data_IF_446009506452
#
_entry.id   IF_446009506452
#
_cell.length_a   1.000
_cell.length_b   1.000
_cell.length_c   1.000
_cell.angle_alpha   90.00
_cell.angle_beta   90.00
_cell.angle_gamma   90.00
#
_symmetry.space_group_name_H-M   'P 1'
#
loop_
_entity.id
_entity.type
_entity.pdbx_description
1 polymer ?
#
# COMPACT_ATOMS: atom_id res chain seq x y z
N UNK A 1 -0.68 12.69 5.19
CA UNK A 1 -0.28 13.26 4.48
C UNK A 1 0.08 14.49 5.56
N UNK A 2 -0.74 15.06 6.26
CA UNK A 2 0.03 16.05 6.87
C UNK A 2 0.90 16.22 7.79
N UNK A 3 0.96 14.66 8.73
CA UNK A 3 1.99 14.08 9.61
C UNK A 3 3.16 14.10 8.65
N UNK A 4 3.06 13.68 7.92
CA UNK A 4 4.25 12.93 6.15
C UNK A 4 4.65 14.70 6.00
N UNK A 5 3.85 15.41 5.59
CA UNK A 5 4.11 17.10 5.28
C UNK A 5 5.31 17.67 6.34
N UNK A 6 4.98 17.29 7.77
CA UNK A 6 5.78 17.73 9.03
C UNK A 6 7.00 17.19 9.05
N UNK A 7 7.26 15.71 8.48
CA UNK A 7 8.10 14.77 8.94
C UNK A 7 9.30 15.06 7.85
N UNK A 8 9.04 14.91 6.68
CA UNK A 8 9.87 15.48 5.39
C UNK A 8 10.04 16.98 5.75
N UNK A 9 9.50 17.70 6.10
CA UNK A 9 9.56 19.65 6.67
C UNK A 9 11.06 19.21 7.97
N UNK A 10 10.73 18.43 8.99
CA UNK A 10 11.55 18.28 9.78
C UNK A 10 12.97 17.75 9.74
N UNK A 11 12.70 17.05 8.72
CA UNK A 11 14.27 16.17 8.06
C UNK A 11 14.85 17.22 7.08
N UNK A 12 14.35 18.24 6.29
CA UNK A 12 14.61 18.70 5.96
C UNK A 12 15.28 20.51 6.26
N UNK A 13 13.93 20.43 7.43
CA UNK A 13 13.67 22.32 7.64
C UNK A 13 13.81 22.17 9.48
N UNK A 14 13.96 21.33 9.76
CA UNK A 14 13.69 20.90 11.20
C UNK A 14 14.97 21.14 12.12
N UNK A 15 14.99 21.55 13.43
CA UNK A 15 15.56 21.75 14.29
C UNK A 15 14.69 21.51 16.00
N UNK A 16 16.13 20.64 16.91
CA UNK A 16 15.43 20.40 17.66
C UNK A 16 15.45 21.33 18.65
N UNK A 17 16.14 22.23 18.84
CA UNK A 17 15.82 23.33 19.72
C UNK A 17 14.75 24.36 19.60
N UNK A 18 14.16 24.18 18.56
CA UNK A 18 13.26 25.48 17.75
C UNK A 18 11.89 24.61 18.32
N UNK A 19 11.89 22.92 18.48
CA UNK A 19 10.91 22.61 18.60
C UNK A 19 10.59 22.27 19.84
N UNK A 20 11.93 21.99 20.71
CA UNK A 20 11.63 22.49 22.49
C UNK A 20 11.26 23.77 22.88
N UNK A 21 11.41 25.14 21.91
CA UNK A 21 11.05 26.38 22.46
C UNK A 21 9.32 26.65 22.40
N UNK A 22 9.08 26.24 21.08
CA UNK A 22 7.31 26.08 20.84
C UNK A 22 7.02 25.31 19.28
N UNK A 23 6.79 23.99 20.22
CA UNK A 23 6.52 22.92 19.08
C UNK A 23 5.64 23.27 18.66
N UNK A 24 4.50 23.73 18.82
CA UNK A 24 3.05 23.73 17.61
C UNK A 24 3.58 24.42 16.29
N UNK A 25 3.84 25.97 17.08
CA UNK A 25 4.24 27.35 15.97
C UNK A 25 5.67 26.33 14.96
N UNK A 26 6.90 25.85 15.59
CA UNK A 26 7.67 24.96 14.33
C UNK A 26 7.15 23.94 13.60
N UNK A 27 6.34 23.25 14.35
CA UNK A 27 5.94 22.22 13.78
C UNK A 27 4.92 22.76 12.40
N UNK A 28 4.09 23.52 12.83
CA UNK A 28 3.41 24.56 11.45
C UNK A 28 4.09 25.15 10.61
N UNK A 29 5.30 25.78 10.89
CA UNK A 29 6.15 26.78 10.02
C UNK A 29 7.14 25.53 8.80
N UNK A 30 7.28 24.51 9.39
CA UNK A 30 7.68 23.35 8.72
C UNK A 30 6.30 22.26 7.72
N UNK A 31 5.18 22.55 8.26
CA UNK A 31 3.90 22.73 7.25
C UNK A 31 4.12 23.19 6.20
N UNK A 32 4.26 24.45 6.59
CA UNK A 32 3.88 25.70 5.30
C UNK A 32 4.91 25.56 4.34
N UNK A 33 6.34 25.57 5.26
CA UNK A 33 7.79 25.28 4.36
C UNK A 33 6.93 24.52 2.71
N UNK A 34 6.75 23.17 3.28
CA UNK A 34 7.19 21.52 2.89
C UNK A 34 5.51 22.11 1.95
N UNK A 35 4.82 22.52 2.16
CA UNK A 35 3.74 22.45 1.11
C UNK A 35 3.99 23.63 0.16
N UNK A 36 4.52 24.94 0.50
CA UNK A 36 4.82 25.77 -0.38
C UNK A 36 5.73 24.98 -1.71
N UNK A 37 7.02 24.10 -1.26
CA UNK A 37 7.66 23.54 -1.97
C UNK A 37 7.05 22.59 -2.55
N UNK A 38 5.98 21.61 -1.88
CA UNK A 38 5.63 20.66 -2.68
C UNK A 38 4.46 21.45 -3.53
N UNK A 39 4.08 22.72 -3.87
CA UNK A 39 3.47 22.97 -4.44
C UNK A 39 4.64 23.64 -5.94
N UNK A 40 5.25 23.99 -5.78
CA UNK A 40 6.72 24.45 -6.55
C UNK A 40 7.16 23.52 -7.51
N UNK A 41 7.55 22.53 -6.62
CA UNK A 41 8.10 21.21 -7.55
C UNK A 41 7.47 19.70 -7.05
N UNK A 42 6.81 18.92 -8.35
CA UNK A 42 6.17 17.85 -8.22
C UNK A 42 6.96 16.59 -7.97
N UNK A 43 8.38 16.78 -8.33
CA UNK A 43 9.08 15.74 -7.04
C UNK A 43 9.24 15.63 -5.85
N UNK A 44 8.66 17.01 -5.20
CA UNK A 44 8.26 17.22 -3.59
C UNK A 44 7.57 16.57 -3.01
N UNK A 45 6.59 17.02 -3.82
CA UNK A 45 5.17 16.02 -3.78
C UNK A 45 5.08 14.12 -3.75
N UNK A 46 6.26 14.02 -4.25
CA UNK A 46 6.59 12.64 -4.82
C UNK A 46 7.52 11.74 -3.54
N UNK A 47 8.15 13.21 -2.84
CA UNK A 47 9.23 12.60 -1.67
C UNK A 47 8.16 12.20 -0.30
N UNK A 48 7.42 13.12 -0.10
CA UNK A 48 6.53 13.32 0.88
C UNK A 48 5.38 12.26 0.53
N UNK A 49 4.98 11.59 -0.36
CA UNK A 49 4.09 10.47 -0.92
C UNK A 49 5.13 9.31 -0.44
N UNK A 50 6.68 9.24 -0.96
CA UNK A 50 7.15 8.25 -0.74
C UNK A 50 7.95 8.20 1.19
N UNK A 51 7.89 8.79 1.51
CA UNK A 51 8.00 9.22 2.95
C UNK A 51 6.70 8.78 4.03
N UNK A 52 5.50 9.00 3.17
CA UNK A 52 4.41 8.34 4.12
C UNK A 52 4.76 6.74 3.81
N UNK A 53 4.85 6.53 2.38
CA UNK A 53 4.78 5.16 2.17
C UNK A 53 5.68 4.06 3.36
N UNK A 54 7.50 4.59 3.20
CA UNK A 54 7.91 4.38 4.07
C UNK A 54 7.56 3.80 5.62
N UNK A 55 7.03 5.14 5.87
CA UNK A 55 6.57 5.28 7.49
C UNK A 55 5.37 3.78 7.71
N UNK A 56 4.36 3.87 6.85
CA UNK A 56 3.52 2.58 6.63
C UNK A 56 4.36 0.99 6.66
N UNK A 57 5.34 1.45 5.78
CA UNK A 57 6.17 -0.35 5.83
C UNK A 57 6.73 -0.76 6.90
N UNK A 58 7.64 0.32 7.47
CA UNK A 58 8.05 -0.12 8.26
C UNK A 58 6.93 -0.64 9.85
N UNK A 59 6.07 -0.04 10.05
CA UNK A 59 4.86 -0.34 10.95
C UNK A 59 3.84 -1.49 10.56
N UNK A 60 4.03 -2.27 9.03
CA UNK A 60 3.67 -3.02 8.74
C UNK A 60 4.74 -4.20 8.58
N UNK A 61 5.78 -3.94 9.01
CA UNK A 61 7.07 -5.02 8.08
C UNK A 61 7.23 -4.84 7.12
N UNK A 62 7.10 -4.44 6.22
CA UNK A 62 7.27 -4.24 4.47
C UNK A 62 8.31 -3.33 4.53
N UNK A 63 8.82 -3.56 3.22
CA UNK A 63 10.19 -3.21 2.65
C UNK A 63 10.30 -2.97 1.45
N UNK A 64 10.08 -1.77 0.75
CA UNK A 64 9.50 -1.84 -1.11
C UNK A 64 11.03 -1.36 -1.43
N UNK A 65 11.67 -2.24 -2.64
CA UNK A 65 13.26 -1.93 -2.81
C UNK A 65 12.76 -0.46 -3.71
N UNK A 66 11.50 -0.10 -4.38
CA UNK A 66 11.49 1.07 -4.91
C UNK A 66 10.15 1.67 -5.12
N UNK A 67 10.12 2.66 -4.92
CA UNK A 67 8.83 3.69 -5.05
C UNK A 67 9.16 4.26 -6.26
N UNK A 68 8.02 3.67 -6.79
CA UNK A 68 7.32 4.27 -8.31
C UNK A 68 6.54 4.83 -8.16
N UNK A 69 5.54 5.63 -9.54
CA UNK A 69 4.07 6.33 -9.87
C UNK A 69 4.57 6.41 -11.02
N UNK A 70 2.99 6.67 -11.71
CA UNK A 70 2.51 7.44 -13.00
C UNK A 70 3.36 8.65 -13.04
N UNK A 71 3.77 9.39 -12.35
CA UNK A 71 4.25 10.77 -12.51
C UNK A 71 6.29 10.32 -13.15
N UNK A 72 6.64 9.25 -13.46
CA UNK A 72 7.62 8.42 -13.39
C UNK A 72 7.93 7.43 -14.74
N UNK A 73 6.74 7.50 -15.55
CA UNK A 73 6.91 6.88 -17.01
C UNK A 73 7.04 8.07 -17.38
N UNK A 74 7.79 7.76 -18.54
CA UNK A 74 8.26 8.20 -19.37
C UNK A 74 7.27 8.50 -20.75
N UNK A 75 7.12 9.97 -21.15
CA UNK A 75 6.23 10.08 -22.11
C UNK A 75 6.80 9.34 -23.18
N UNK A 76 8.01 9.13 -23.52
CA UNK A 76 8.39 8.66 -24.75
C UNK A 76 8.33 6.98 -24.72
N UNK A 77 8.15 6.36 -23.68
CA UNK A 77 7.58 4.83 -23.87
C UNK A 77 5.97 4.87 -23.89
N UNK A 78 5.27 6.16 -23.85
CA UNK A 78 4.00 5.64 -24.06
C UNK A 78 3.41 6.21 -24.91
N UNK A 79 4.47 7.08 -26.02
CA UNK A 79 4.07 7.50 -27.23
C UNK A 79 4.47 6.42 -28.14
N UNK A 80 5.73 5.68 -27.94
CA UNK A 80 6.31 4.40 -28.43
C UNK A 80 4.72 3.48 -28.52
N UNK A 81 4.82 3.09 -27.34
CA UNK A 81 3.14 2.32 -27.49
C UNK A 81 2.60 2.69 -28.24
N UNK A 82 2.01 3.80 -28.17
CA UNK A 82 0.51 4.10 -28.83
C UNK A 82 1.19 3.97 -30.40
N UNK A 83 2.36 4.14 -30.91
CA UNK A 83 3.09 4.52 -32.50
C UNK A 83 2.86 2.60 -33.04
N UNK A 84 3.15 2.16 -31.75
CA UNK A 84 2.97 0.50 -32.02
C UNK A 84 1.58 -0.10 -32.72
N UNK A 85 0.72 0.65 -31.99
CA UNK A 85 -0.43 -0.19 -31.87
C UNK A 85 -1.06 0.94 -32.89
N UNK A 86 -0.60 2.27 -33.43
CA UNK A 86 -1.25 2.85 -34.43
C UNK A 86 -0.87 2.04 -35.37
N UNK A 87 0.81 1.43 -35.41
CA UNK A 87 1.37 0.61 -36.97
C UNK A 87 0.60 -0.73 -37.15
N UNK A 88 0.10 -1.27 -36.35
CA UNK A 88 -1.06 -2.44 -36.24
C UNK A 88 -2.15 -2.69 -36.58
N UNK A 89 -2.74 -0.81 -36.58
CA UNK A 89 -3.85 -0.95 -37.14
C UNK A 89 -4.68 -1.35 -36.39
N UNK A 90 -4.70 -1.12 -34.63
CA UNK A 90 -5.45 -1.82 -33.71
C UNK A 90 -6.42 -0.59 -32.99
N UNK A 91 -5.85 0.43 -33.19
CA UNK A 91 -5.98 1.83 -32.98
C UNK A 91 -7.42 1.94 -33.85
N UNK A 92 -8.95 2.72 -33.36
CA UNK A 92 -9.98 3.19 -33.88
C UNK A 92 -10.17 4.54 -33.45
N UNK A 93 -10.45 5.35 -34.28
CA UNK A 93 -10.38 6.95 -33.91
C UNK A 93 -12.08 6.91 -34.01
N UNK A 94 -12.25 7.10 -32.48
CA UNK A 94 -14.01 8.03 -32.41
C UNK A 94 -13.80 9.34 -32.11
N UNK A 95 -15.28 9.78 -32.06
CA UNK A 95 -14.95 11.41 -32.09
C UNK A 95 -14.18 12.36 -31.38
N UNK A 96 -14.40 11.57 -29.83
CA UNK A 96 -14.21 11.98 -28.31
C UNK A 96 -12.74 11.00 -27.83
N UNK A 97 -11.86 10.16 -28.76
CA UNK A 97 -10.67 9.32 -28.52
C UNK A 97 -10.51 8.40 -29.25
N UNK A 98 -9.15 8.14 -28.77
CA UNK A 98 -8.73 6.98 -29.86
C UNK A 98 -8.70 5.90 -28.95
N UNK A 99 -9.36 4.61 -29.33
CA UNK A 99 -9.62 3.42 -28.18
C UNK A 99 -9.23 1.78 -28.91
N UNK A 100 -9.09 1.06 -28.57
CA UNK A 100 -8.83 -0.71 -29.17
C UNK A 100 -9.76 -1.34 -29.29
N UNK A 101 -10.12 -1.74 -30.06
CA UNK A 101 -11.80 -2.34 -30.11
C UNK A 101 -10.95 -3.55 -29.42
N UNK A 102 -11.61 -4.24 -28.69
CA UNK A 102 -11.29 -5.46 -27.80
C UNK A 102 -12.90 -6.38 -27.64
N UNK A 103 -13.81 -5.83 -28.38
CA UNK A 103 -15.18 -6.77 -28.48
C UNK A 103 -14.99 -8.52 -28.90
N UNK A 104 -13.74 -8.57 -29.39
CA UNK A 104 -13.39 -9.96 -29.93
C UNK A 104 -12.91 -10.80 -28.93
N UNK A 105 -12.26 -9.99 -27.84
CA UNK A 105 -11.89 -10.78 -26.55
C UNK A 105 -12.94 -10.78 -25.31
N UNK A 106 -14.33 -9.81 -25.29
CA UNK A 106 -15.32 -9.79 -24.86
C UNK A 106 -15.13 -8.93 -23.64
N UNK A 107 -13.86 -7.93 -24.18
CA UNK A 107 -13.50 -6.48 -23.47
C UNK A 107 -13.84 -5.30 -23.77
N UNK A 108 -15.19 -5.54 -24.38
CA UNK A 108 -15.07 -4.06 -24.90
C UNK A 108 -14.59 -3.24 -25.68
N UNK A 109 -13.87 -1.79 -25.48
CA UNK A 109 -13.47 -0.98 -25.97
C UNK A 109 -12.86 -0.45 -24.80
N UNK A 110 -11.07 -0.13 -24.84
CA UNK A 110 -9.96 0.15 -24.24
C UNK A 110 -9.48 1.74 -24.68
N UNK A 111 -9.82 2.55 -24.12
CA UNK A 111 -9.46 3.92 -24.21
C UNK A 111 -7.99 4.29 -24.26
N UNK A 112 -7.56 4.53 -25.25
CA UNK A 112 -6.08 4.79 -25.24
C UNK A 112 -5.08 5.96 -24.99
N UNK A 113 -5.87 7.47 -25.76
CA UNK A 113 -5.67 8.57 -25.87
C UNK A 113 -7.06 9.46 -25.88
N UNK A 114 -7.04 10.36 -24.81
CA UNK A 114 -8.25 11.73 -25.19
C UNK A 114 -8.22 12.28 -26.39
N UNK A 115 -8.93 13.06 -27.07
CA UNK A 115 -8.85 14.42 -28.32
C UNK A 115 -8.46 15.17 -28.01
N UNK A 116 -7.66 15.59 -26.83
CA UNK A 116 -7.34 16.84 -25.55
C UNK A 116 -5.66 16.57 -25.81
N UNK A 117 -4.95 14.61 -26.49
CA UNK A 117 -3.66 14.41 -26.13
C UNK A 117 -3.41 14.23 -25.26
N UNK A 118 -4.17 14.03 -23.87
CA UNK A 118 -4.40 13.52 -22.97
C UNK A 118 -4.09 11.93 -22.64
N UNK A 119 -2.86 11.57 -22.29
CA UNK A 119 -2.98 10.32 -21.79
C UNK A 119 -3.86 9.75 -21.02
N UNK A 120 -3.95 8.24 -20.62
CA UNK A 120 -5.04 7.66 -19.72
C UNK A 120 -4.35 7.22 -19.14
N UNK A 121 -4.47 6.51 -17.60
CA UNK A 121 -3.92 5.33 -17.04
C UNK A 121 -3.46 4.25 -17.75
N UNK A 122 -4.51 3.71 -18.45
CA UNK A 122 -4.04 2.80 -19.14
C UNK A 122 -2.84 2.79 -20.16
N UNK A 123 -2.57 3.80 -20.66
CA UNK A 123 -1.58 3.78 -21.64
C UNK A 123 0.09 4.03 -20.65
N UNK A 124 -0.34 4.54 -19.07
CA UNK A 124 1.05 4.76 -18.68
C UNK A 124 0.92 3.70 -17.90
N UNK A 125 0.11 2.57 -17.92
CA UNK A 125 0.36 1.25 -17.30
C UNK A 125 1.41 0.11 -18.12
N UNK A 126 0.57 0.73 -19.57
CA UNK A 126 1.34 0.15 -20.90
C UNK A 126 3.31 0.46 -20.99
N UNK A 127 3.23 1.60 -20.85
CA UNK A 127 4.15 2.21 -20.92
C UNK A 127 5.12 1.88 -19.27
N UNK A 128 4.57 2.07 -18.40
CA UNK A 128 5.44 1.46 -17.34
C UNK A 128 5.65 -0.01 -16.72
N UNK A 129 4.74 -0.74 -18.12
CA UNK A 129 5.09 -2.26 -18.13
C UNK A 129 6.44 -2.64 -18.47
N UNK A 130 6.19 -1.85 -19.68
CA UNK A 130 7.37 -1.93 -20.99
C UNK A 130 8.84 -1.10 -20.08
N UNK A 131 9.06 -0.40 -19.71
CA UNK A 131 10.10 0.26 -18.84
C UNK A 131 10.61 -0.92 -17.70
N UNK A 132 9.67 -1.53 -16.96
CA UNK A 132 9.80 -2.53 -16.10
C UNK A 132 10.64 -3.84 -16.53
N UNK A 133 9.75 -4.42 -17.55
CA UNK A 133 10.43 -5.07 -18.12
C UNK A 133 11.97 -5.04 -18.66
N UNK A 134 12.02 -3.85 -20.01
CA UNK A 134 13.36 -3.36 -20.06
C UNK A 134 14.31 -3.59 -18.93
N UNK A 135 14.07 -2.75 -18.23
CA UNK A 135 15.12 -2.81 -16.79
C UNK A 135 15.39 -4.27 -15.96
N UNK A 136 14.18 -4.79 -15.99
CA UNK A 136 14.33 -6.17 -15.07
C UNK A 136 14.25 -7.35 -15.48
N UNK A 137 13.83 -7.64 -16.72
CA UNK A 137 13.42 -8.68 -17.56
C UNK A 137 13.15 -9.57 -16.58
N UNK A 138 11.97 -8.82 -16.25
CA UNK A 138 11.12 -10.20 -14.85
C UNK A 138 11.12 -11.92 -15.69
N UNK A 139 10.90 -12.31 -15.10
CA UNK A 139 10.15 -13.61 -15.30
C UNK A 139 8.52 -13.94 -15.14
N UNK A 140 8.31 -12.92 -13.98
CA UNK A 140 7.17 -12.77 -13.40
C UNK A 140 6.57 -11.55 -12.76
N UNK A 141 5.42 -10.86 -13.07
CA UNK A 141 5.12 -9.83 -12.45
C UNK A 141 3.72 -9.75 -11.91
N UNK A 142 3.63 -9.42 -10.95
CA UNK A 142 2.54 -9.52 -10.34
C UNK A 142 1.85 -8.38 -9.76
N UNK A 143 0.20 -7.77 -10.30
CA UNK A 143 0.08 -6.49 -10.23
C UNK A 143 -0.93 -7.25 -8.77
N UNK A 144 -1.14 -6.50 -7.74
CA UNK A 144 -2.09 -6.80 -6.73
C UNK A 144 -3.42 -5.89 -6.47
N UNK A 145 -4.01 -5.62 -7.08
CA UNK A 145 -5.18 -4.38 -7.28
C UNK A 145 -6.26 -5.11 -6.94
N UNK A 146 -7.12 -4.02 -6.21
CA UNK A 146 -8.75 -3.78 -6.16
C UNK A 146 -9.61 -4.87 -7.67
N UNK A 147 -10.48 -5.74 -7.11
CA UNK A 147 -11.28 -6.11 -7.95
C UNK A 147 -12.22 -5.46 -8.79
N UNK A 148 -12.47 -4.22 -8.22
CA UNK A 148 -13.05 -3.02 -8.84
C UNK A 148 -12.19 -2.70 -10.31
N UNK A 149 -11.02 -2.79 -10.38
CA UNK A 149 -10.05 -2.57 -11.53
C UNK A 149 -10.12 -3.98 -12.50
N UNK A 150 -10.54 -4.82 -12.49
CA UNK A 150 -10.77 -6.74 -12.97
C UNK A 150 -10.59 -6.27 -14.76
N UNK A 151 -11.62 -5.54 -14.83
CA UNK A 151 -11.71 -5.07 -16.37
C UNK A 151 -10.33 -4.70 -16.97
N UNK A 152 -9.87 -3.43 -16.14
CA UNK A 152 -9.14 -2.74 -16.84
C UNK A 152 -7.77 -3.37 -16.49
N UNK A 153 -7.28 -4.09 -16.02
CA UNK A 153 -6.00 -5.07 -15.80
C UNK A 153 -6.19 -5.83 -17.14
N UNK A 154 -7.32 -6.51 -17.23
CA UNK A 154 -8.09 -7.61 -18.33
C UNK A 154 -7.43 -6.63 -19.65
N UNK A 155 -7.71 -5.60 -19.55
CA UNK A 155 -7.81 -4.72 -21.53
C UNK A 155 -6.35 -4.40 -21.43
N UNK A 156 -5.29 -4.63 -20.23
CA UNK A 156 -4.42 -3.88 -20.10
C UNK A 156 -3.48 -5.09 -20.81
N UNK A 157 -3.07 -6.10 -20.33
CA UNK A 157 -2.76 -7.54 -20.49
C UNK A 157 -3.22 -7.53 -21.65
N UNK A 158 -4.32 -7.66 -22.04
CA UNK A 158 -4.62 -7.90 -23.52
C UNK A 158 -4.06 -6.96 -24.62
N UNK A 159 -3.70 -6.05 -24.43
CA UNK A 159 -3.17 -4.59 -25.32
C UNK A 159 -1.63 -5.31 -25.60
N UNK A 160 -0.78 -5.63 -24.38
CA UNK A 160 0.57 -6.05 -24.23
C UNK A 160 0.37 -6.96 -25.26
N UNK A 161 -0.16 -8.10 -25.08
CA UNK A 161 -0.33 -9.52 -25.91
C UNK A 161 -0.47 -8.90 -27.32
N UNK A 162 -1.51 -8.33 -27.49
CA UNK A 162 -1.76 -7.65 -29.45
C UNK A 162 -0.28 -6.78 -29.83
N UNK A 163 0.17 -6.20 -28.95
CA UNK A 163 1.07 -5.97 -29.44
C UNK A 163 2.66 -6.63 -29.64
N UNK A 164 2.68 -7.66 -29.15
CA UNK A 164 3.55 -8.71 -29.22
C UNK A 164 4.42 -9.18 -28.65
N UNK A 165 4.18 -8.53 -27.07
CA UNK A 165 4.99 -8.71 -26.03
C UNK A 165 5.03 -10.14 -25.57
N UNK A 166 6.01 -10.69 -25.86
CA UNK A 166 6.31 -12.32 -25.36
C UNK A 166 5.45 -12.48 -23.20
N UNK A 167 6.46 -11.48 -23.22
CA UNK A 167 6.62 -11.04 -21.62
C UNK A 167 5.18 -10.95 -21.10
N UNK A 168 4.27 -10.51 -21.92
CA UNK A 168 2.56 -10.19 -21.72
C UNK A 168 2.35 -11.89 -20.67
N UNK A 169 2.18 -12.62 -20.71
CA UNK A 169 1.81 -14.00 -20.67
C UNK A 169 2.60 -13.66 -19.07
N UNK A 170 3.18 -13.51 -19.11
CA UNK A 170 4.33 -13.26 -17.34
C UNK A 170 3.39 -12.62 -16.46
N UNK A 171 2.56 -11.89 -16.72
CA UNK A 171 1.81 -10.74 -16.06
C UNK A 171 0.55 -11.51 -15.52
N UNK A 172 0.71 -11.27 -13.81
CA UNK A 172 -0.76 -11.54 -13.04
C UNK A 172 -1.11 -10.90 -12.46
N UNK A 173 -2.44 -10.79 -12.72
CA UNK A 173 -3.39 -9.80 -11.61
C UNK A 173 -4.16 -10.48 -10.49
N UNK A 174 -3.49 -10.50 -9.13
CA UNK A 174 -3.68 -10.53 -7.72
C UNK A 174 -4.80 -9.51 -7.50
N UNK A 175 -6.06 -10.25 -7.28
CA UNK A 175 -7.00 -9.09 -6.93
C UNK A 175 -7.65 -9.21 -5.92
N UNK A 176 -7.76 -8.41 -4.88
CA UNK A 176 -8.83 -8.71 -4.04
C UNK A 176 -10.34 -7.16 -3.43
N UNK A 177 -10.99 -7.66 -2.83
CA UNK A 177 -12.41 -7.29 -2.40
C UNK A 177 -12.19 -5.79 -1.68
N UNK A 178 -13.75 -5.30 -1.85
CA UNK A 178 -13.81 -4.23 -1.09
C UNK A 178 -13.75 -4.22 0.18
N UNK A 179 -13.39 -3.36 1.28
CA UNK A 179 -13.98 -3.05 2.88
C UNK A 179 -14.91 -2.16 2.93
N UNK A 180 -16.21 -2.45 3.00
CA UNK A 180 -17.29 -1.76 3.60
C UNK A 180 -16.67 -0.96 5.03
N UNK A 181 -17.49 0.22 5.11
CA UNK A 181 -17.66 0.89 6.23
C UNK A 181 -16.39 1.73 6.90
N UNK A 182 -15.47 1.40 6.07
CA UNK A 182 -14.03 2.26 5.99
C UNK A 182 -14.44 3.40 5.04
N UNK A 183 -13.76 5.04 5.81
CA UNK A 183 -13.50 6.07 4.80
C UNK A 183 -11.85 6.22 4.85
N UNK A 184 -11.65 6.67 3.50
CA UNK A 184 -10.45 6.01 2.54
C UNK A 184 -9.61 7.10 3.70
N UNK A 185 -9.43 7.96 4.31
CA UNK A 185 -8.86 9.28 4.90
C UNK A 185 -8.09 8.74 6.51
N UNK A 186 -8.74 7.60 6.55
CA UNK A 186 -8.42 6.92 7.99
C UNK A 186 -7.59 6.00 8.18
N UNK A 187 -6.89 5.57 7.20
CA UNK A 187 -5.56 4.64 7.35
C UNK A 187 -4.59 4.29 8.77
N UNK A 188 -4.18 5.57 9.03
CA UNK A 188 -3.45 5.59 10.21
C UNK A 188 -4.46 6.11 11.57
N UNK A 189 -5.34 6.20 11.08
CA UNK A 189 -6.58 6.49 12.49
C UNK A 189 -6.99 4.78 12.84
N UNK A 190 -6.83 3.85 11.74
CA UNK A 190 -7.42 2.70 12.00
C UNK A 190 -6.06 1.85 12.88
N UNK A 191 -5.16 1.97 12.59
CA UNK A 191 -3.75 1.35 13.86
C UNK A 191 -3.70 1.96 14.87
N UNK A 192 -3.59 3.75 15.20
CA UNK A 192 -4.38 4.20 16.16
C UNK A 192 -5.39 3.63 17.17
N UNK A 193 -6.11 3.83 16.52
CA UNK A 193 -7.85 2.89 17.19
C UNK A 193 -7.34 1.76 17.80
N UNK A 194 -7.02 0.66 16.66
CA UNK A 194 -6.25 -0.49 17.24
C UNK A 194 -5.88 -0.65 18.48
N UNK A 195 -4.45 0.58 18.44
CA UNK A 195 -3.82 0.22 19.60
C UNK A 195 -4.24 1.06 20.82
N UNK A 196 -5.35 1.66 20.57
CA UNK A 196 -5.75 2.75 21.57
C UNK A 196 -6.48 1.47 22.61
N UNK A 197 -7.73 0.79 22.16
CA UNK A 197 -8.80 -0.46 22.03
C UNK A 197 -7.91 -1.17 22.85
N UNK A 198 -7.02 -2.02 22.23
CA UNK A 198 -5.84 -2.90 22.75
C UNK A 198 -5.31 -2.44 23.86
N UNK A 199 -4.93 -1.10 24.06
CA UNK A 199 -4.30 -0.76 25.53
C UNK A 199 -5.22 -0.30 26.97
N UNK A 200 -6.60 0.37 26.28
CA UNK A 200 -7.55 0.26 27.55
C UNK A 200 -7.78 -1.70 27.89
N UNK A 201 -7.93 -2.53 27.02
CA UNK A 201 -7.97 -3.83 27.48
C UNK A 201 -7.08 -4.38 28.33
N UNK A 202 -5.66 -4.02 28.19
CA UNK A 202 -4.57 -4.39 28.46
C UNK A 202 -4.27 -3.68 30.22
N UNK A 203 -4.92 -2.70 30.84
CA UNK A 203 -5.15 -1.84 31.85
C UNK A 203 -5.91 -2.33 32.24
N UNK A 204 -7.07 -3.02 31.97
CA UNK A 204 -8.68 -3.49 32.67
C UNK A 204 -7.78 -5.28 33.44
N UNK A 205 -5.92 -5.06 33.47
CA UNK A 205 -5.46 -6.65 34.05
C UNK A 205 -4.57 -6.22 34.64
N UNK A 206 -4.37 -5.19 35.81
CA UNK A 206 -3.24 -4.77 36.55
C UNK A 206 -1.79 -5.90 36.71
N UNK A 207 -2.31 -6.99 36.81
CA UNK A 207 -0.85 -8.07 37.26
C UNK A 207 -0.03 -8.68 36.28
N UNK A 208 -1.01 -8.21 35.18
CA UNK A 208 -0.62 -8.85 33.75
C UNK A 208 0.34 -7.44 33.08
N UNK A 209 -0.31 -6.73 33.14
CA UNK A 209 0.28 -4.84 33.03
C UNK A 209 1.87 -4.73 33.47
N UNK A 210 2.02 -4.93 35.05
CA UNK A 210 3.11 -4.53 35.62
C UNK A 210 4.41 -5.85 34.85
N UNK A 211 4.09 -6.92 34.08
CA UNK A 211 5.58 -7.16 33.44
C UNK A 211 5.50 -7.02 31.87
N UNK A 212 4.94 -5.85 31.37
CA UNK A 212 5.30 -5.02 30.14
C UNK A 212 6.19 -4.38 30.00
N UNK A 213 7.47 -4.32 29.87
CA UNK A 213 8.32 -3.13 29.54
C UNK A 213 7.54 -2.07 28.68
N UNK A 214 7.38 -2.29 27.77
CA UNK A 214 6.15 -1.09 27.13
C UNK A 214 5.06 -1.83 26.43
N UNK A 215 4.01 -1.23 27.69
CA UNK A 215 2.51 -1.71 27.25
C UNK A 215 2.26 -1.15 25.77
N UNK A 216 2.36 0.22 25.64
CA UNK A 216 2.22 0.66 24.17
C UNK A 216 2.60 0.61 22.90
N UNK A 217 3.64 -0.11 22.94
CA UNK A 217 4.13 -0.85 21.60
C UNK A 217 3.90 -2.20 21.51
N UNK A 218 3.54 -2.86 22.85
CA UNK A 218 2.99 -4.39 22.66
C UNK A 218 1.48 -4.16 22.29
N UNK A 219 1.08 -3.24 22.97
CA UNK A 219 -0.55 -2.96 22.00
C UNK A 219 -0.63 -2.81 20.78
N UNK A 220 0.06 -1.93 20.24
CA UNK A 220 0.11 -1.13 18.77
C UNK A 220 0.53 -2.61 18.11
N UNK A 221 1.58 -3.35 18.37
CA UNK A 221 1.62 -5.12 18.05
C UNK A 221 0.05 -5.78 17.95
N UNK A 222 -0.54 -6.09 19.19
CA UNK A 222 -1.60 -6.79 18.93
C UNK A 222 -2.71 -6.10 18.32
N UNK A 223 -2.82 -4.87 17.98
CA UNK A 223 -3.59 -4.36 17.41
C UNK A 223 -3.53 -4.28 15.55
N UNK A 224 -2.39 -3.92 15.69
CA UNK A 224 -1.72 -4.58 13.89
C UNK A 224 -1.94 -6.03 13.81
N UNK A 225 -1.56 -6.91 14.33
CA UNK A 225 -2.05 -8.27 13.73
C UNK A 225 -3.60 -8.39 14.06
N UNK A 226 -4.07 -7.97 15.14
CA UNK A 226 -5.69 -7.96 14.88
C UNK A 226 -6.54 -7.50 13.70
N UNK A 227 -6.00 -6.60 13.36
CA UNK A 227 -6.34 -5.80 11.54
C UNK A 227 -5.64 -6.86 10.47
N UNK A 228 -4.11 -7.20 10.47
CA UNK A 228 -4.20 -7.74 9.57
C UNK A 228 -4.45 -9.43 9.15
N UNK A 229 -4.92 -10.04 10.57
CA UNK A 229 -5.34 -11.43 10.56
C UNK A 229 -7.09 -11.00 10.18
N UNK A 230 -7.49 -10.25 10.71
CA UNK A 230 -9.05 -10.27 10.49
C UNK A 230 -8.74 -9.82 8.48
N UNK A 231 -8.45 -9.20 8.15
CA UNK A 231 -8.15 -8.86 6.44
C UNK A 231 -7.67 -10.20 5.77
N UNK A 232 -6.71 -10.97 6.37
CA UNK A 232 -6.24 -12.13 5.81
C UNK A 232 -7.00 -13.53 6.02
N UNK A 233 -8.41 -13.72 7.22
CA UNK A 233 -8.70 -14.62 7.60
C UNK A 233 -9.74 -15.48 6.19
N UNK A 234 -10.13 -14.13 5.31
CA UNK A 234 -11.02 -15.05 4.09
C UNK A 234 -10.49 -14.97 2.96
N UNK A 235 -10.86 -15.74 1.70
CA UNK A 235 -10.64 -15.02 0.95
C UNK A 235 -10.54 -14.06 0.65
N UNK A 236 -9.17 -13.55 -0.34
CA UNK A 236 -9.15 -12.61 -0.96
C UNK A 236 -10.07 -11.75 -1.79
N UNK A 237 -10.80 -12.46 -2.39
CA UNK A 237 -12.10 -11.30 -3.24
C UNK A 237 -13.05 -10.90 -2.28
N UNK A 238 -13.34 -11.91 -1.61
CA UNK A 238 -14.58 -11.55 -0.75
C UNK A 238 -14.49 -10.28 -0.41
N UNK A 239 -15.97 -9.76 -0.41
CA UNK A 239 -16.39 -8.31 0.16
C UNK A 239 -16.54 -8.46 1.55
N UNK A 240 -16.07 -7.60 2.05
CA UNK A 240 -16.67 -8.07 3.97
C UNK A 240 -16.78 -6.39 4.35
N UNK A 241 -17.52 -6.35 5.65
CA UNK A 241 -17.88 -4.84 6.33
C UNK A 241 -16.45 -5.05 7.46
N UNK A 242 -16.42 -3.90 7.60
CA UNK A 242 -15.31 -3.89 8.96
C UNK A 242 -15.87 -3.78 10.06
N UNK A 243 -15.09 -4.61 10.97
CA UNK A 243 -16.08 -4.49 12.55
C UNK A 243 -14.67 -4.28 13.58
N UNK A 244 -14.27 -3.28 14.22
CA UNK A 244 -13.74 -3.65 15.61
C UNK A 244 -13.78 -4.90 16.24
N UNK A 245 -15.09 -4.93 16.64
CA UNK A 245 -15.25 -5.73 17.74
C UNK A 245 -14.84 -7.49 17.40
N UNK A 246 -14.92 -7.18 16.31
CA UNK A 246 -14.23 -8.76 15.64
C UNK A 246 -12.57 -8.55 15.30
N UNK A 247 -12.17 -7.97 14.72
CA UNK A 247 -11.14 -7.52 14.73
C UNK A 247 -9.91 -7.93 15.65
N UNK A 248 -10.76 -7.00 17.48
CA UNK A 248 -10.04 -6.98 18.51
C UNK A 248 -10.18 -8.00 19.29
N UNK A 249 -11.37 -8.90 19.02
CA UNK A 249 -11.38 -9.73 20.20
C UNK A 249 -10.20 -10.89 20.55
N UNK A 250 -10.29 -10.83 21.77
CA UNK A 250 -8.87 -12.13 22.38
C UNK A 250 -9.96 -13.64 22.40
N UNK A 251 -11.29 -13.39 22.01
CA UNK A 251 -12.01 -15.10 21.99
C UNK A 251 -12.08 -15.10 20.34
N UNK A 252 -11.85 -16.59 19.57
CA UNK A 252 -11.58 -16.75 18.16
C UNK A 252 -11.00 -16.67 17.61
N UNK A 253 -10.88 -16.67 15.77
CA UNK A 253 -9.85 -17.21 14.96
C UNK A 253 -9.52 -15.42 14.90
N UNK A 254 -9.13 -15.03 15.51
CA UNK A 254 -8.33 -13.28 15.76
C UNK A 254 -7.07 -13.35 15.72
N UNK A 255 -6.40 -12.01 15.52
CA UNK A 255 -4.66 -12.01 15.62
C UNK A 255 -4.66 -11.52 17.14
N UNK A 256 -5.43 -10.93 17.84
CA UNK A 256 -5.24 -10.57 19.51
C UNK A 256 -5.23 -12.41 20.00
N UNK A 257 -5.69 -13.45 19.77
CA UNK A 257 -5.76 -15.39 19.74
C UNK A 257 -4.54 -15.37 19.28
N UNK A 258 -4.60 -15.15 18.73
CA UNK A 258 -2.71 -15.84 18.20
C UNK A 258 -1.87 -15.60 19.24
N UNK A 259 -1.73 -13.77 18.87
CA UNK A 259 -0.69 -13.23 20.29
C UNK A 259 -0.93 -13.61 21.34
N UNK A 260 -2.02 -14.12 22.06
CA UNK A 260 -2.30 -14.78 23.48
C UNK A 260 -1.83 -16.01 23.15
N UNK A 261 -1.83 -16.78 22.63
CA UNK A 261 -1.38 -18.43 22.26
C UNK A 261 0.21 -18.61 22.50
N UNK A 262 0.86 -17.89 21.53
CA UNK A 262 2.12 -17.51 21.41
C UNK A 262 2.70 -16.93 22.73
N UNK A 263 1.95 -16.00 23.30
CA UNK A 263 2.83 -15.49 24.56
C UNK A 263 2.56 -16.64 26.20
N UNK A 264 1.65 -17.54 25.86
CA UNK A 264 1.18 -18.60 26.29
C UNK A 264 2.22 -19.61 26.70
N UNK A 265 2.45 -19.59 25.19
CA UNK A 265 3.88 -21.05 24.93
C UNK A 265 4.95 -20.58 25.51
N UNK A 266 5.48 -19.49 25.54
CA UNK A 266 6.59 -18.77 25.84
C UNK A 266 6.34 -18.35 27.04
N UNK A 267 5.33 -18.28 28.05
CA UNK A 267 5.50 -18.16 29.24
C UNK A 267 5.91 -19.80 29.81
N UNK A 268 5.20 -20.62 29.74
CA UNK A 268 5.37 -21.95 29.81
C UNK A 268 6.77 -22.40 29.53
N UNK A 269 7.17 -22.21 28.10
CA UNK A 269 8.75 -22.51 28.42
C UNK A 269 9.48 -21.82 29.25
N UNK A 270 9.42 -20.52 29.62
CA UNK A 270 10.06 -19.45 30.63
C UNK A 270 10.05 -20.61 31.94
N UNK A 271 8.78 -20.79 32.43
CA UNK A 271 8.61 -21.62 33.34
C UNK A 271 8.74 -22.72 33.89
N UNK A 272 9.67 -23.45 32.73
CA UNK A 272 9.94 -25.14 33.00
C UNK A 272 11.33 -24.92 31.90
N UNK A 273 12.13 -23.88 32.15
CA UNK A 273 13.57 -23.45 31.36
C UNK A 273 14.40 -25.04 31.56
N UNK A 274 14.20 -25.51 32.58
CA UNK A 274 14.95 -26.79 32.55
C UNK A 274 14.54 -27.84 31.46
N UNK A 275 13.29 -28.10 31.27
CA UNK A 275 12.91 -29.32 30.05
C UNK A 275 12.98 -29.14 28.59
N UNK A 276 13.58 -27.41 28.75
CA UNK A 276 13.35 -27.15 26.99
C UNK A 276 14.97 -26.70 27.17
N UNK A 277 16.42 -27.43 26.70
CA UNK A 277 17.49 -26.59 26.04
C UNK A 277 17.43 -26.23 25.16
N UNK A 278 16.87 -25.04 24.51
CA UNK A 278 16.82 -24.13 23.56
C UNK A 278 18.40 -23.88 23.04
N UNK A 279 18.79 -23.89 21.81
CA UNK A 279 19.93 -23.60 21.88
C UNK A 279 20.85 -22.10 21.85
N UNK A 280 21.51 -21.25 22.46
CA UNK A 280 21.86 -20.07 22.75
C UNK A 280 21.36 -19.57 21.14
N UNK A 281 20.65 -18.33 21.61
CA UNK A 281 20.44 -17.73 20.99
C UNK A 281 21.78 -17.07 19.36
N UNK A 282 21.31 -17.37 18.55
CA UNK A 282 22.90 -17.20 17.51
C UNK A 282 22.68 -15.72 17.10
#
# INVERSE_FOLDING_TARGET
>A
MQFSLIAVGFEKYGSREALEQDAIKHLLDLYVKVNADADEDPAGRAEVAAFFMRMQDVRLNMHFDMYTGESRVSKESMDNALAQLDEMGLIEDEEVAKCVDLKKYKLGKAVVRKKDGTSIYLMRDIGGAIERYEKYKFDKMIYVISSQQDMHLLQFFKVLKLVGYEWADHLEHVNYGLVLGMSTQKGNQIIREATSVMHQHTKGNEDKCSSIEDPEATSQEIGITGVKVQDMAAKRMNIYTFNWDRMLSFEGDTGPYLQYALVGFCSISRKNAELFPLPPRS
#
